data_IF_228352674466
#
_entry.id   IF_228352674466
#
_cell.length_a   1.000
_cell.length_b   1.000
_cell.length_c   1.000
_cell.angle_alpha   90.00
_cell.angle_beta   90.00
_cell.angle_gamma   90.00
#
_symmetry.space_group_name_H-M   'P 1'
#
loop_
_entity.id
_entity.type
_entity.pdbx_description
1 polymer ?
#
# COMPACT_ATOMS: atom_id res chain seq x y z
N UNK A 1 -5.50 -17.12 17.08
CA UNK A 1 -4.51 -17.80 15.97
C UNK A 1 -5.32 -16.48 14.72
N UNK A 2 -4.42 -15.84 14.59
CA UNK A 2 -5.19 -14.46 13.62
C UNK A 2 -5.46 -15.09 12.11
N UNK A 3 -7.11 -14.77 11.94
CA UNK A 3 -7.48 -15.25 10.73
C UNK A 3 -6.50 -15.27 9.27
N UNK A 4 -5.89 -16.04 8.57
CA UNK A 4 -5.22 -15.53 7.31
C UNK A 4 -6.08 -14.88 6.39
N UNK A 5 -7.27 -14.34 6.32
CA UNK A 5 -7.91 -13.48 5.75
C UNK A 5 -7.94 -12.15 6.14
N UNK A 6 -7.36 -11.89 7.42
CA UNK A 6 -6.98 -10.26 7.60
C UNK A 6 -6.10 -10.26 6.87
N UNK A 7 -5.23 -10.78 6.58
CA UNK A 7 -4.08 -10.25 5.83
C UNK A 7 -3.65 -9.87 4.33
N UNK A 8 -4.87 -9.82 3.66
CA UNK A 8 -4.80 -9.64 2.65
C UNK A 8 -5.44 -7.91 2.34
N UNK A 9 -4.50 -6.72 1.83
CA UNK A 9 -4.87 -5.91 1.81
C UNK A 9 -6.50 -5.20 1.19
N UNK A 10 -7.68 -5.51 1.80
CA UNK A 10 -9.03 -4.77 1.74
C UNK A 10 -8.92 -4.21 0.38
N UNK A 11 -9.55 -4.97 -0.92
CA UNK A 11 -9.89 -4.36 -2.27
C UNK A 11 -9.93 -2.30 -1.88
N UNK A 12 -11.28 -2.29 -0.74
CA UNK A 12 -11.27 -0.95 -0.21
C UNK A 12 -10.52 -0.01 -0.25
N UNK A 13 -9.28 -0.26 0.30
CA UNK A 13 -8.10 0.34 1.07
C UNK A 13 -7.27 0.71 -0.17
N UNK A 14 -6.98 -0.51 -1.03
CA UNK A 14 -6.44 -0.03 -2.46
C UNK A 14 -7.13 0.85 -3.82
N UNK A 15 -8.54 0.33 -3.40
CA UNK A 15 -9.31 1.40 -4.24
C UNK A 15 -8.97 2.86 -3.37
N UNK A 16 -9.33 3.24 -2.11
CA UNK A 16 -9.23 4.50 -0.98
C UNK A 16 -7.46 5.06 -1.67
N UNK A 17 -6.34 4.55 -1.82
CA UNK A 17 -5.35 4.73 -2.17
C UNK A 17 -5.26 5.25 -3.28
N UNK A 18 -5.69 4.43 -4.35
CA UNK A 18 -5.44 4.89 -6.09
C UNK A 18 -6.41 6.38 -5.88
N UNK A 19 -7.61 6.03 -5.64
CA UNK A 19 -8.39 7.47 -5.22
C UNK A 19 -8.06 8.83 -4.62
N UNK A 20 -7.34 8.88 -3.66
CA UNK A 20 -6.27 9.78 -3.43
C UNK A 20 -5.41 9.98 -4.02
N UNK A 21 -4.57 9.29 -4.62
CA UNK A 21 -3.82 9.53 -5.61
C UNK A 21 -4.32 10.62 -6.77
N UNK A 22 -5.23 10.20 -7.29
CA UNK A 22 -5.69 10.48 -8.63
C UNK A 22 -6.12 12.20 -8.06
N UNK A 23 -7.41 11.80 -7.08
CA UNK A 23 -7.64 13.20 -6.83
C UNK A 23 -6.38 14.21 -6.14
N UNK A 24 -5.61 14.18 -5.53
CA UNK A 24 -4.12 14.56 -5.39
C UNK A 24 -3.62 15.01 -6.87
N UNK A 25 -3.52 14.68 -7.53
CA UNK A 25 -2.87 14.81 -9.00
C UNK A 25 -4.00 15.78 -9.65
N UNK A 26 -5.42 15.47 -9.47
CA UNK A 26 -6.11 16.49 -10.09
C UNK A 26 -6.16 17.86 -9.25
N UNK A 27 -6.24 17.84 -8.33
CA UNK A 27 -6.00 19.21 -7.60
C UNK A 27 -4.77 20.09 -7.75
N UNK A 28 -3.41 19.40 -8.28
CA UNK A 28 -2.06 19.72 -8.32
C UNK A 28 -2.34 20.48 -9.72
N UNK A 29 -3.34 19.59 -10.75
CA UNK A 29 -3.46 20.05 -12.07
C UNK A 29 -4.39 21.70 -11.91
N UNK A 30 -5.48 20.90 -11.25
CA UNK A 30 -6.63 22.45 -11.24
C UNK A 30 -5.46 23.67 -10.26
N UNK A 31 -4.79 23.27 -9.45
CA UNK A 31 -3.63 24.33 -8.88
C UNK A 31 -2.66 24.74 -9.76
N UNK A 32 -1.97 24.34 -10.99
CA UNK A 32 -1.34 24.94 -12.40
C UNK A 32 -2.38 25.34 -12.73
N UNK A 33 -3.18 24.95 -13.34
CA UNK A 33 -4.02 26.03 -14.49
C UNK A 33 -4.87 27.48 -13.96
N UNK A 34 -4.87 27.10 -12.25
CA UNK A 34 -5.33 28.42 -11.81
C UNK A 34 -4.22 29.11 -11.69
N UNK A 35 -2.93 29.02 -11.31
CA UNK A 35 -1.37 29.42 -11.19
C UNK A 35 -1.02 30.50 -12.97
N UNK A 36 -1.85 29.28 -13.81
CA UNK A 36 -1.71 30.05 -15.07
C UNK A 36 -2.34 31.46 -14.89
N UNK A 37 -3.99 30.91 -15.17
CA UNK A 37 -4.16 31.95 -14.86
C UNK A 37 -4.29 33.63 -14.42
N UNK A 38 -3.84 33.16 -13.00
CA UNK A 38 -3.14 34.14 -12.16
C UNK A 38 -2.33 35.15 -12.68
N UNK A 39 -0.96 34.25 -13.69
CA UNK A 39 -0.41 34.91 -14.32
C UNK A 39 -0.25 35.15 -15.68
N UNK A 40 -1.26 35.29 -16.02
CA UNK A 40 -2.02 35.87 -17.63
C UNK A 40 -1.97 37.04 -17.60
N UNK A 41 -2.48 38.14 -16.09
CA UNK A 41 -3.34 39.05 -16.46
C UNK A 41 -3.20 40.11 -15.00
N UNK A 42 -3.54 41.44 -14.69
CA UNK A 42 -3.70 41.80 -13.24
C UNK A 42 -4.79 41.57 -12.73
N UNK A 43 -5.96 41.32 -13.86
CA UNK A 43 -7.69 41.41 -13.82
C UNK A 43 -7.35 40.18 -12.73
N UNK A 44 -6.58 38.72 -13.46
CA UNK A 44 -6.67 37.53 -12.65
C UNK A 44 -5.78 36.96 -11.34
N UNK A 45 -5.20 38.21 -10.82
CA UNK A 45 -4.39 38.24 -9.48
C UNK A 45 -5.19 37.39 -8.24
N UNK A 46 -6.66 37.26 -8.10
CA UNK A 46 -6.95 36.89 -7.43
C UNK A 46 -6.91 34.83 -7.38
N UNK A 47 -6.41 34.52 -8.45
CA UNK A 47 -6.38 32.82 -8.46
C UNK A 47 -5.12 32.01 -7.95
N UNK A 48 -4.20 33.35 -7.23
CA UNK A 48 -3.45 32.82 -6.85
C UNK A 48 -3.71 32.31 -5.63
N UNK A 49 -4.47 32.75 -4.86
CA UNK A 49 -4.95 31.75 -3.31
C UNK A 49 -5.49 30.30 -3.78
N UNK A 50 -6.36 30.12 -4.80
CA UNK A 50 -7.26 28.89 -5.21
C UNK A 50 -5.66 27.87 -5.63
N UNK A 51 -4.93 28.54 -6.51
CA UNK A 51 -3.74 28.01 -6.77
C UNK A 51 -2.90 27.58 -5.90
N UNK A 52 -2.32 28.15 -4.46
CA UNK A 52 -2.02 27.55 -3.61
C UNK A 52 -2.46 26.16 -2.43
N UNK A 53 -3.97 27.08 -2.37
CA UNK A 53 -4.14 25.93 -1.54
C UNK A 53 -4.70 24.66 -2.68
N UNK A 54 -4.86 24.64 -3.47
CA UNK A 54 -4.88 23.19 -4.76
C UNK A 54 -3.07 22.54 -4.87
N UNK A 55 -2.41 23.55 -4.49
CA UNK A 55 -1.08 23.10 -4.57
C UNK A 55 -0.28 22.34 -3.16
N UNK A 56 -0.88 22.92 -2.13
CA UNK A 56 -0.87 22.65 -0.74
C UNK A 56 -1.67 21.60 -0.66
N UNK A 57 -3.26 21.11 -0.97
CA UNK A 57 -4.13 20.10 -0.46
C UNK A 57 -3.42 19.08 -1.62
N UNK A 58 -2.95 19.16 -2.76
CA UNK A 58 -2.27 18.30 -3.67
C UNK A 58 -1.10 17.40 -2.93
N UNK A 59 -0.58 18.15 -2.56
CA UNK A 59 1.19 17.52 -1.91
C UNK A 59 0.56 16.82 -0.94
N UNK A 60 -0.34 17.45 0.24
CA UNK A 60 -0.17 16.82 1.37
C UNK A 60 -1.43 15.67 1.21
N UNK A 61 -2.18 15.02 0.22
CA UNK A 61 -2.89 13.95 0.14
C UNK A 61 -1.68 13.09 -0.54
N UNK A 62 -0.89 13.61 -1.72
CA UNK A 62 0.05 12.93 -2.11
C UNK A 62 1.07 11.85 -1.25
N UNK A 63 1.55 13.19 -0.46
CA UNK A 63 2.22 12.69 0.50
C UNK A 63 1.76 11.42 1.32
N UNK A 64 0.42 12.04 2.12
CA UNK A 64 -0.86 10.83 2.79
C UNK A 64 -0.94 9.86 2.06
N UNK A 65 -1.04 9.24 0.53
CA UNK A 65 -1.15 8.36 -0.49
C UNK A 65 0.08 7.83 -0.19
N UNK A 66 1.06 8.34 -0.40
CA UNK A 66 2.90 7.06 -0.38
C UNK A 66 2.59 6.90 1.26
N UNK A 67 2.45 7.33 1.98
CA UNK A 67 2.65 6.80 3.35
C UNK A 67 1.57 5.23 3.44
N UNK A 68 -0.01 5.56 2.93
CA UNK A 68 -0.78 4.65 3.12
C UNK A 68 -0.11 3.53 2.05
N UNK A 69 0.94 4.03 0.68
CA UNK A 69 1.66 2.32 -0.68
C UNK A 69 2.57 2.01 0.68
N UNK A 70 3.44 2.82 1.32
CA UNK A 70 4.33 2.07 2.32
C UNK A 70 4.13 1.13 2.88
N UNK A 71 2.56 1.57 3.81
CA UNK A 71 2.17 0.76 4.80
C UNK A 71 1.50 -0.52 4.15
N UNK A 72 0.69 -0.58 2.87
CA UNK A 72 0.70 -1.62 2.25
C UNK A 72 2.16 -2.80 1.60
N UNK A 73 2.91 -1.88 1.36
CA UNK A 73 4.01 -2.55 1.19
C UNK A 73 4.74 -3.76 2.01
N UNK A 74 4.78 -2.83 3.04
CA UNK A 74 5.58 -3.28 4.52
C UNK A 74 4.54 -4.35 4.66
N UNK A 75 2.91 -4.33 4.58
CA UNK A 75 2.24 -5.42 5.07
C UNK A 75 2.30 -6.91 4.53
N UNK A 76 2.15 -6.12 2.88
CA UNK A 76 3.23 -7.34 1.83
C UNK A 76 4.43 -8.28 2.01
N UNK A 77 5.25 -7.40 2.37
CA UNK A 77 6.37 -8.14 3.03
C UNK A 77 6.53 -8.65 4.07
N UNK A 78 5.49 -8.36 5.04
CA UNK A 78 5.41 -9.35 6.53
C UNK A 78 4.69 -10.63 5.89
N UNK A 79 3.36 -10.54 5.27
CA UNK A 79 2.82 -11.24 4.85
C UNK A 79 3.78 -12.31 3.69
N UNK A 80 4.98 -12.10 3.00
CA UNK A 80 5.47 -13.16 2.53
C UNK A 80 6.44 -13.53 3.26
N UNK A 81 7.11 -12.86 4.45
CA UNK A 81 7.86 -13.82 5.04
C UNK A 81 6.98 -14.68 5.70
N UNK A 82 5.96 -14.24 6.71
CA UNK A 82 4.87 -15.20 6.93
C UNK A 82 4.82 -16.09 6.28
N UNK A 83 4.22 -16.79 5.05
CA UNK A 83 4.19 -17.47 4.00
C UNK A 83 5.41 -18.25 3.95
N UNK A 84 6.75 -17.73 3.72
CA UNK A 84 7.91 -18.40 3.29
C UNK A 84 7.95 -19.27 4.73
N UNK A 85 7.65 -18.84 5.98
CA UNK A 85 8.19 -19.83 7.05
C UNK A 85 6.35 -20.67 7.01
N UNK A 86 5.93 -20.46 6.84
CA UNK A 86 4.19 -21.61 6.50
C UNK A 86 4.99 -22.09 5.07
N UNK A 87 5.66 -21.88 4.38
CA UNK A 87 5.67 -22.59 3.37
C UNK A 87 7.13 -23.41 3.41
N UNK A 88 7.79 -22.90 4.42
CA UNK A 88 8.70 -23.85 4.74
C UNK A 88 8.23 -25.38 5.43
N UNK A 89 8.93 -26.29 4.42
CA UNK A 89 7.67 -27.21 4.88
C UNK A 89 8.55 -27.61 6.16
N UNK A 90 7.46 -27.91 7.55
CA UNK A 90 7.46 -28.76 8.13
C UNK A 90 8.16 -30.33 7.80
N UNK A 91 9.16 -30.28 7.45
CA UNK A 91 9.75 -31.76 7.67
C UNK A 91 9.25 -32.12 9.14
N UNK A 92 8.30 -32.40 8.68
CA UNK A 92 7.84 -33.73 9.67
C UNK A 92 8.78 -34.58 8.64
N UNK A 93 9.79 -34.55 9.67
CA UNK A 93 11.03 -35.81 9.43
C UNK A 93 10.25 -37.08 9.36
N UNK A 94 9.79 -37.43 8.36
CA UNK A 94 9.06 -38.60 8.30
C UNK A 94 10.30 -39.46 8.87
N UNK A 95 10.42 -40.28 10.25
CA UNK A 95 11.33 -40.87 10.97
C UNK A 95 11.50 -42.00 9.29
N UNK A 96 12.71 -42.21 9.05
CA UNK A 96 13.46 -42.86 8.12
C UNK A 96 13.02 -44.34 8.42
N UNK A 97 12.04 -44.80 7.42
CA UNK A 97 11.37 -46.30 7.12
C UNK A 97 12.18 -47.15 8.53
N UNK A 98 13.51 -46.69 8.61
CA UNK A 98 14.66 -47.98 9.56
C UNK A 98 14.23 -47.39 10.97
N UNK A 99 14.13 -45.90 11.28
CA UNK A 99 14.06 -45.67 12.65
C UNK A 99 12.38 -46.17 13.32
N UNK A 100 11.47 -46.15 12.19
CA UNK A 100 10.63 -47.02 12.45
C UNK A 100 9.99 -48.40 12.86
N UNK A 101 11.05 -49.12 11.99
CA UNK A 101 11.40 -50.35 12.08
C UNK A 101 12.17 -51.06 13.20
N UNK A 102 13.20 -50.08 13.77
CA UNK A 102 14.15 -50.29 14.79
C UNK A 102 13.48 -50.30 16.11
N UNK A 103 12.71 -48.69 15.87
CA UNK A 103 11.44 -48.82 17.18
C UNK A 103 10.22 -49.75 17.36
N UNK A 104 10.35 -50.55 16.23
CA UNK A 104 9.45 -51.92 16.70
C UNK A 104 7.66 -51.13 16.33
N UNK A 105 7.46 -49.94 15.83
CA UNK A 105 5.93 -49.55 14.96
C UNK A 105 5.70 -50.45 14.00
N UNK A 106 6.61 -50.64 13.51
CA UNK A 106 6.34 -51.60 11.53
C UNK A 106 6.94 -52.37 11.86
N UNK A 107 6.59 -53.90 11.27
CA UNK A 107 6.70 -55.21 10.85
C UNK A 107 7.70 -55.52 9.57
#
# INVERSE_FOLDING_TARGET
MSDPSEAKPGWVRILRVNLRLVSGFLALFFGWICWQMAAAGPEWWGFWIPAALCFLGGVLQLIGALFEVFGLIGSLFRWNHLRRKGVAPRADHQPAQKDLRDGGMIR
#
